data_IF_285862687461
#
_entry.id   IF_285862687461
#
_cell.length_a   1.000
_cell.length_b   1.000
_cell.length_c   1.000
_cell.angle_alpha   90.00
_cell.angle_beta   90.00
_cell.angle_gamma   90.00
#
_symmetry.space_group_name_H-M   'P 1'
#
loop_
_entity.id
_entity.type
_entity.pdbx_description
1 polymer ?
#
# COMPACT_ATOMS: atom_id res chain seq x y z
N UNK A 1 17.41 7.19 -7.04
CA UNK A 1 16.08 7.76 -6.85
C UNK A 1 15.72 8.40 -8.15
N UNK A 2 14.76 8.15 -8.49
CA UNK A 2 14.14 8.98 -9.90
C UNK A 2 14.31 10.57 -9.70
N UNK A 3 14.98 11.55 -10.14
CA UNK A 3 15.02 12.84 -10.26
C UNK A 3 12.84 13.44 -9.92
N UNK A 4 13.04 13.95 -8.77
CA UNK A 4 12.33 14.80 -8.30
C UNK A 4 12.05 16.12 -8.26
N UNK A 5 10.89 17.13 -8.57
CA UNK A 5 11.09 18.42 -8.65
C UNK A 5 11.05 19.06 -7.18
N UNK A 6 10.82 18.21 -6.03
CA UNK A 6 10.71 18.70 -4.63
C UNK A 6 10.64 17.59 -3.28
N UNK A 7 11.16 17.46 -2.27
CA UNK A 7 10.80 16.36 -1.30
C UNK A 7 10.36 16.86 0.02
N UNK A 8 9.49 16.55 0.44
CA UNK A 8 9.20 16.61 2.09
C UNK A 8 9.72 15.44 2.88
N UNK A 9 10.44 15.46 4.04
CA UNK A 9 11.15 14.52 5.32
C UNK A 9 9.52 14.50 6.16
N UNK A 10 9.34 13.51 6.67
CA UNK A 10 8.13 13.57 7.51
C UNK A 10 8.06 12.07 8.74
N UNK A 11 7.77 12.01 9.66
CA UNK A 11 8.51 10.97 10.68
C UNK A 11 8.43 9.68 10.02
N UNK A 12 6.86 9.04 8.97
CA UNK A 12 6.52 7.54 8.66
C UNK A 12 5.82 8.03 7.58
N UNK A 13 5.79 6.28 7.27
CA UNK A 13 4.89 6.75 5.24
C UNK A 13 3.45 6.79 5.75
N UNK A 14 2.99 6.27 7.39
CA UNK A 14 1.48 6.78 7.62
C UNK A 14 1.30 8.46 7.61
N UNK A 15 2.28 9.24 8.53
CA UNK A 15 2.28 10.51 8.26
C UNK A 15 2.34 11.33 7.22
N UNK A 16 3.19 10.62 6.15
CA UNK A 16 3.57 10.93 4.91
C UNK A 16 1.69 10.75 4.09
N UNK A 17 1.19 9.33 4.35
CA UNK A 17 -0.07 9.38 3.47
C UNK A 17 -1.15 10.65 4.19
N UNK A 18 -1.57 10.77 5.76
CA UNK A 18 -2.45 11.84 6.50
C UNK A 18 -1.71 13.27 5.52
N UNK A 19 -0.46 13.56 5.79
CA UNK A 19 -0.06 14.93 4.80
C UNK A 19 -0.79 15.40 3.43
N UNK A 20 -0.64 14.18 2.58
CA UNK A 20 -1.07 14.27 0.92
C UNK A 20 -2.37 14.14 1.08
N UNK A 21 -3.37 13.37 1.89
CA UNK A 21 -4.66 13.16 1.54
C UNK A 21 -5.34 14.17 2.64
N UNK A 22 -4.80 15.01 3.56
CA UNK A 22 -5.18 16.16 4.25
C UNK A 22 -5.50 17.28 3.47
N UNK A 23 -4.34 17.30 2.41
CA UNK A 23 -3.52 18.74 1.70
C UNK A 23 -4.32 18.59 0.47
N UNK A 24 -4.58 17.48 -0.21
CA UNK A 24 -4.77 17.13 -1.40
C UNK A 24 -6.07 16.52 -1.77
N UNK A 25 -6.86 15.31 -0.79
CA UNK A 25 -7.88 14.49 -0.87
C UNK A 25 -9.07 15.45 0.01
N UNK A 26 -8.56 16.02 1.25
CA UNK A 26 -9.92 16.44 1.83
C UNK A 26 -11.40 17.00 0.97
N UNK A 27 -12.23 16.03 1.47
CA UNK A 27 -13.64 16.25 1.06
C UNK A 27 -13.56 16.01 -0.36
N UNK A 28 -12.99 15.04 -1.07
CA UNK A 28 -13.04 14.97 -2.54
C UNK A 28 -12.66 13.19 -2.08
N UNK A 29 -13.00 12.33 -3.12
CA UNK A 29 -13.32 10.89 -3.75
C UNK A 29 -12.03 10.65 -3.75
N UNK A 30 -10.86 9.68 -3.14
CA UNK A 30 -9.46 8.76 -3.08
C UNK A 30 -10.25 7.42 -3.62
N UNK A 31 -9.57 7.13 -4.78
CA UNK A 31 -9.66 5.85 -5.33
C UNK A 31 -8.60 5.05 -4.58
N UNK A 32 -9.11 4.00 -4.28
CA UNK A 32 -8.22 3.01 -3.41
C UNK A 32 -8.46 1.15 -4.30
N UNK A 33 -7.24 1.04 -4.46
CA UNK A 33 -7.14 -0.72 -4.41
C UNK A 33 -7.72 -1.16 -3.58
N UNK A 34 -8.46 -2.68 -3.73
CA UNK A 34 -8.65 -3.48 -2.27
C UNK A 34 -7.69 -4.12 -1.80
N UNK A 35 -6.69 -4.58 -2.66
CA UNK A 35 -5.33 -4.31 -2.58
C UNK A 35 -4.23 -3.84 -1.40
N UNK A 36 -5.10 -2.53 -1.16
CA UNK A 36 -4.17 -1.31 -0.55
C UNK A 36 -5.21 -1.83 0.76
N UNK A 37 -6.26 -2.25 1.06
CA UNK A 37 -6.77 -2.04 2.32
C UNK A 37 -6.02 -2.99 3.88
N UNK A 38 -4.97 -2.41 3.44
CA UNK A 38 -4.06 -3.70 4.46
C UNK A 38 -3.93 -2.60 6.10
N UNK A 39 -3.34 -3.64 7.12
CA UNK A 39 -3.32 -3.52 8.02
C UNK A 39 -2.29 -2.81 8.50
N UNK A 40 -1.10 -1.71 8.69
CA UNK A 40 0.20 -1.60 8.71
C UNK A 40 0.60 -1.34 10.33
N UNK A 41 0.74 -2.58 10.89
CA UNK A 41 1.45 -2.68 12.03
C UNK A 41 -0.04 -1.94 13.23
N UNK A 42 -0.33 -2.76 14.10
CA UNK A 42 -0.63 -2.24 15.38
C UNK A 42 -2.10 -1.56 15.62
N UNK A 43 -2.74 -2.49 14.74
CA UNK A 43 -4.12 -1.93 14.43
C UNK A 43 -4.33 -0.98 13.35
N UNK A 44 -3.24 -0.39 12.34
CA UNK A 44 -3.38 0.82 11.78
C UNK A 44 -3.97 0.78 10.67
N UNK A 45 -5.15 0.73 10.20
CA UNK A 45 -5.74 0.34 8.95
C UNK A 45 -5.85 1.85 7.68
N UNK A 46 -5.05 1.48 6.76
CA UNK A 46 -5.04 2.45 5.65
C UNK A 46 -6.16 3.50 5.34
N UNK A 47 -7.74 2.66 5.15
CA UNK A 47 -8.28 3.30 4.94
C UNK A 47 -9.19 3.95 5.94
N UNK A 48 -9.32 3.40 7.37
CA UNK A 48 -9.44 4.09 8.10
C UNK A 48 -8.76 5.56 8.32
N UNK A 49 -7.38 5.81 7.93
CA UNK A 49 -6.71 7.12 8.23
C UNK A 49 -7.18 7.87 7.06
N UNK A 50 -7.34 6.98 5.85
CA UNK A 50 -7.94 8.04 4.95
C UNK A 50 -9.17 8.81 5.16
N UNK A 51 -9.76 7.95 6.06
CA UNK A 51 -11.51 8.40 6.08
C UNK A 51 -10.65 9.63 6.84
N UNK A 52 -10.14 9.42 8.31
CA UNK A 52 -9.44 10.55 8.94
C UNK A 52 -9.36 11.83 8.34
N UNK A 53 -8.99 12.08 7.34
CA UNK A 53 -8.60 12.92 6.90
C UNK A 53 -9.46 14.07 6.11
N UNK A 54 -10.44 13.61 6.16
CA UNK A 54 -11.82 13.56 5.27
C UNK A 54 -12.00 13.34 4.25
N UNK A 55 -11.17 12.39 3.35
CA UNK A 55 -11.39 11.91 2.28
C UNK A 55 -12.14 10.74 2.05
N UNK A 56 -13.58 11.00 0.76
CA UNK A 56 -14.22 9.66 0.94
C UNK A 56 -13.47 8.74 0.00
N UNK A 57 -13.56 7.27 0.32
CA UNK A 57 -12.39 6.27 -0.23
C UNK A 57 -13.73 5.69 -1.29
N UNK A 58 -12.80 5.14 -2.49
CA UNK A 58 -14.14 4.41 -3.62
C UNK A 58 -13.02 3.56 -4.13
N UNK A 59 -13.06 2.25 -3.48
CA UNK A 59 -12.34 1.05 -4.02
C UNK A 59 -12.31 0.34 -5.08
N UNK A 60 -11.67 0.29 -5.63
CA UNK A 60 -11.84 -0.51 -7.05
C UNK A 60 -11.74 -2.47 -7.29
N UNK A 61 -11.97 -3.12 -8.58
CA UNK A 61 -12.45 -4.10 -8.24
C UNK A 61 -11.03 -4.89 -7.99
N UNK A 62 -9.91 -4.27 -8.52
CA UNK A 62 -8.49 -5.05 -8.57
C UNK A 62 -7.96 -5.89 -7.32
N UNK A 63 -7.66 -7.02 -7.42
CA UNK A 63 -7.21 -7.78 -6.11
C UNK A 63 -5.57 -7.90 -6.96
N UNK A 64 -4.56 -7.19 -6.24
CA UNK A 64 -3.43 -7.36 -6.98
C UNK A 64 -2.61 -8.77 -6.32
N UNK A 65 -3.18 -9.72 -7.06
CA UNK A 65 -2.90 -11.26 -7.20
C UNK A 65 -1.53 -10.81 -6.96
N UNK A 66 -0.60 -10.96 -5.71
CA UNK A 66 0.71 -11.24 -5.47
C UNK A 66 1.27 -12.71 -6.31
N UNK A 67 1.54 -11.63 -7.16
CA UNK A 67 2.15 -13.04 -8.28
C UNK A 67 3.64 -14.22 -7.50
N UNK A 68 3.17 -15.69 -7.00
CA UNK A 68 4.03 -15.80 -6.68
C UNK A 68 5.58 -15.95 -7.18
N UNK A 69 6.42 -15.79 -6.41
CA UNK A 69 7.56 -15.61 -7.07
C UNK A 69 8.10 -17.03 -7.34
N UNK A 70 7.89 -17.42 -8.80
CA UNK A 70 8.11 -18.56 -8.96
C UNK A 70 10.06 -18.45 -9.61
N UNK A 71 10.85 -19.36 -8.72
CA UNK A 71 12.05 -18.99 -8.75
C UNK A 71 12.17 -19.83 -9.92
N UNK A 72 12.87 -19.22 -11.27
CA UNK A 72 13.42 -20.19 -12.16
C UNK A 72 14.16 -21.35 -12.10
N UNK A 73 13.48 -22.43 -12.64
CA UNK A 73 14.10 -23.90 -12.29
C UNK A 73 13.44 -24.83 -10.85
N UNK A 74 12.36 -24.63 -10.13
CA UNK A 74 11.99 -25.25 -9.08
C UNK A 74 10.90 -26.07 -10.59
N UNK A 75 10.99 -27.51 -10.23
CA UNK A 75 10.06 -28.19 -10.34
C UNK A 75 8.90 -28.28 -9.39
N UNK A 76 7.49 -28.78 -9.83
CA UNK A 76 6.68 -28.98 -8.42
C UNK A 76 6.50 -29.93 -7.32
N UNK A 77 7.53 -30.90 -7.53
CA UNK A 77 7.40 -32.21 -7.00
C UNK A 77 8.08 -32.53 -5.17
N UNK A 78 9.17 -30.89 -4.78
CA UNK A 78 9.34 -31.11 -3.76
C UNK A 78 9.13 -30.33 -2.65
N UNK A 79 8.72 -30.60 -1.87
CA UNK A 79 7.84 -30.21 0.07
C UNK A 79 9.11 -29.83 0.86
N UNK A 80 10.52 -29.11 -0.03
CA UNK A 80 11.45 -28.86 1.15
C UNK A 80 10.88 -26.93 1.00
N UNK A 81 11.40 -26.04 2.09
CA UNK A 81 10.78 -24.84 2.44
C UNK A 81 11.50 -24.35 1.47
N UNK A 82 11.46 -23.05 0.73
CA UNK A 82 12.48 -22.48 -0.11
C UNK A 82 13.30 -21.60 0.72
N UNK A 83 14.51 -21.83 0.66
CA UNK A 83 15.74 -21.20 1.36
C UNK A 83 16.34 -20.85 0.10
N UNK A 84 15.55 -18.71 0.47
CA UNK A 84 16.48 -17.59 -0.74
C UNK A 84 17.64 -17.54 -0.15
N UNK A 85 18.06 -17.82 -0.81
CA UNK A 85 19.99 -17.06 -0.61
C UNK A 85 19.99 -15.72 -0.81
#
# INVERSE_FOLDING_TARGET
MPSAAAAHVVNNGAAALVLVATALAAGKETVISRGEMVEIGDGFRLPDLLVSTGARLRSTSGSAARRPVTCPGRSPSTSAPPRCR
#
